data_IF_042529205179
#
_entry.id   IF_042529205179
#
_cell.length_a   1.000
_cell.length_b   1.000
_cell.length_c   1.000
_cell.angle_alpha   90.00
_cell.angle_beta   90.00
_cell.angle_gamma   90.00
#
_symmetry.space_group_name_H-M   'P 1'
#
loop_
_entity.id
_entity.type
_entity.pdbx_description
1 polymer ?
#
# COMPACT_ATOMS: atom_id res chain seq x y z
N UNK A 1 -0.87 -11.58 -10.41
CA UNK A 1 -1.09 -10.88 -11.45
C UNK A 1 -1.95 -11.01 -11.67
N UNK A 2 -2.88 -10.05 -12.34
CA UNK A 2 -4.38 -10.62 -13.28
C UNK A 2 -4.26 -11.48 -14.58
N UNK A 3 -5.27 -12.39 -14.85
CA UNK A 3 -5.34 -13.57 -15.49
C UNK A 3 -5.36 -13.07 -16.84
N UNK A 4 -5.90 -11.91 -17.28
CA UNK A 4 -5.46 -11.61 -18.69
C UNK A 4 -4.46 -10.18 -18.98
N UNK A 5 -3.15 -10.84 -18.41
CA UNK A 5 -2.39 -9.78 -18.12
C UNK A 5 -2.31 -7.87 -17.98
N UNK A 6 -3.59 -7.85 -17.73
CA UNK A 6 -4.12 -6.69 -17.47
C UNK A 6 -5.41 -6.67 -16.50
N UNK A 7 -5.34 -5.64 -15.70
CA UNK A 7 -6.83 -5.72 -14.61
C UNK A 7 -7.81 -5.08 -15.77
N UNK A 8 -9.28 -5.76 -15.29
CA UNK A 8 -10.29 -4.95 -15.87
C UNK A 8 -11.54 -4.70 -14.67
N UNK A 9 -11.48 -3.24 -15.33
CA UNK A 9 -12.57 -2.37 -14.15
C UNK A 9 -13.51 -2.60 -14.15
N UNK A 10 -14.14 -3.62 -15.12
CA UNK A 10 -15.44 -3.93 -15.73
C UNK A 10 -15.86 -5.53 -15.03
N UNK A 11 -14.95 -6.35 -14.21
CA UNK A 11 -15.19 -7.30 -13.68
C UNK A 11 -14.58 -7.57 -12.24
N UNK A 12 -15.25 -8.18 -11.10
CA UNK A 12 -15.14 -8.23 -10.24
C UNK A 12 -13.65 -8.85 -9.81
N UNK A 13 -13.19 -8.59 -8.57
CA UNK A 13 -11.66 -8.79 -8.27
C UNK A 13 -11.86 -10.46 -8.23
N UNK A 14 -12.47 -11.32 -7.96
CA UNK A 14 -12.67 -12.94 -8.05
C UNK A 14 -11.89 -13.39 -9.73
N UNK A 15 -12.72 -12.89 -10.18
CA UNK A 15 -12.60 -12.82 -12.12
C UNK A 15 -11.14 -12.00 -12.58
N UNK A 16 -10.94 -11.41 -12.22
CA UNK A 16 -9.62 -10.67 -12.22
C UNK A 16 -8.46 -11.29 -11.47
N UNK A 17 -8.91 -12.52 -10.83
CA UNK A 17 -7.49 -12.90 -10.27
C UNK A 17 -7.69 -14.80 -10.05
N UNK A 18 -7.00 -15.32 -10.70
CA UNK A 18 -6.97 -16.69 -10.44
C UNK A 18 -6.81 -17.41 -9.06
N UNK A 19 -7.36 -16.99 -8.38
CA UNK A 19 -7.47 -17.47 -6.66
C UNK A 19 -9.02 -17.99 -6.77
N UNK A 20 -8.91 -19.41 -5.53
CA UNK A 20 -10.11 -20.07 -5.07
C UNK A 20 -10.91 -19.29 -3.94
N UNK A 21 -11.96 -19.31 -3.56
CA UNK A 21 -12.85 -18.72 -2.97
C UNK A 21 -12.38 -19.15 -1.29
N UNK A 22 -11.59 -20.23 -1.10
CA UNK A 22 -11.21 -20.43 -0.04
C UNK A 22 -10.08 -19.82 0.47
N UNK A 23 -9.32 -19.42 -0.17
CA UNK A 23 -7.74 -19.11 -0.31
C UNK A 23 -7.78 -17.51 0.06
N UNK A 24 -8.89 -16.72 -1.12
CA UNK A 24 -9.30 -15.55 -1.00
C UNK A 24 -10.09 -15.16 0.47
N UNK A 25 -10.50 -16.19 0.97
CA UNK A 25 -11.04 -15.42 2.46
C UNK A 25 -10.41 -15.43 3.56
N UNK A 26 -8.91 -16.12 3.61
CA UNK A 26 -8.17 -15.77 4.13
C UNK A 26 -6.57 -14.61 4.40
N UNK A 27 -7.45 -13.45 3.45
CA UNK A 27 -6.98 -12.24 2.94
C UNK A 27 -7.80 -11.22 3.79
N UNK A 28 -7.39 -10.54 4.67
CA UNK A 28 -8.35 -9.24 5.29
C UNK A 28 -8.28 -8.25 4.42
N UNK A 29 -7.46 -7.60 3.75
CA UNK A 29 -7.23 -6.44 2.48
C UNK A 29 -7.02 -6.74 1.26
N UNK A 30 -7.45 -6.68 0.28
CA UNK A 30 -6.67 -6.37 -1.10
C UNK A 30 -6.53 -5.05 -2.00
N UNK A 31 -5.29 -4.69 -2.09
CA UNK A 31 -5.04 -3.50 -2.87
C UNK A 31 -4.78 -3.62 -4.03
N UNK A 32 -5.59 -3.15 -5.28
CA UNK A 32 -5.75 -3.47 -6.58
C UNK A 32 -4.57 -2.36 -7.03
N UNK A 33 -3.89 -2.14 -7.77
CA UNK A 33 -2.97 -1.31 -8.16
C UNK A 33 -2.98 -1.31 -9.40
N UNK A 34 -3.47 -0.34 -10.09
CA UNK A 34 -3.71 -0.25 -11.78
C UNK A 34 -3.12 0.80 -12.64
N UNK A 35 -2.48 0.52 -13.89
CA UNK A 35 -1.69 1.58 -14.28
C UNK A 35 -2.34 2.01 -15.36
N UNK A 36 -2.96 3.19 -14.96
CA UNK A 36 -3.68 4.41 -16.09
C UNK A 36 -2.77 5.13 -16.89
N UNK A 37 -2.73 5.05 -18.06
CA UNK A 37 -1.65 5.97 -19.18
C UNK A 37 -2.14 7.65 -18.98
N UNK A 38 -1.64 8.51 -17.90
CA UNK A 38 -1.55 9.90 -17.65
C UNK A 38 -0.35 10.53 -17.92
N UNK A 39 -0.13 11.31 -19.21
CA UNK A 39 0.99 11.77 -19.41
C UNK A 39 1.81 13.00 -18.22
N UNK A 40 1.00 13.07 -17.42
CA UNK A 40 1.55 14.24 -16.05
C UNK A 40 1.85 13.52 -15.48
N UNK A 41 1.72 12.18 -15.07
CA UNK A 41 1.71 11.32 -14.12
C UNK A 41 3.38 10.24 -14.37
N UNK A 42 2.85 9.98 -15.71
CA UNK A 42 4.31 9.40 -16.05
C UNK A 42 5.50 10.47 -16.09
N UNK A 43 5.32 11.51 -17.24
CA UNK A 43 6.42 12.24 -17.36
C UNK A 43 7.58 12.63 -15.58
N UNK A 44 6.48 12.73 -14.74
CA UNK A 44 7.10 12.90 -12.92
C UNK A 44 7.56 11.75 -12.67
N UNK A 45 7.07 10.65 -12.93
CA UNK A 45 7.95 8.86 -12.32
C UNK A 45 8.42 8.70 -13.62
N UNK A 46 8.96 9.38 -14.78
CA UNK A 46 10.09 9.45 -15.44
C UNK A 46 11.52 9.56 -15.54
N UNK A 47 10.92 11.84 -15.11
CA UNK A 47 11.96 12.16 -14.38
C UNK A 47 12.46 11.69 -13.10
N UNK A 48 11.57 11.47 -12.26
CA UNK A 48 12.19 10.53 -10.85
C UNK A 48 13.05 9.68 -11.06
N UNK A 49 12.58 8.84 -11.76
CA UNK A 49 14.20 7.32 -12.15
C UNK A 49 15.18 7.98 -12.92
N UNK A 50 15.04 8.79 -13.66
CA UNK A 50 16.07 9.32 -14.42
C UNK A 50 17.00 9.96 -13.20
N UNK A 51 16.34 11.08 -12.57
CA UNK A 51 17.25 11.77 -11.56
C UNK A 51 17.90 10.60 -10.69
N UNK A 52 17.59 9.56 -10.60
CA UNK A 52 17.99 8.42 -9.05
C UNK A 52 18.99 7.43 -9.91
N UNK A 53 18.77 7.63 -11.06
CA UNK A 53 20.57 6.83 -12.34
C UNK A 53 20.75 7.54 -12.67
N UNK A 54 21.07 9.15 -12.73
CA UNK A 54 22.30 9.70 -12.94
C UNK A 54 22.91 10.04 -12.60
N UNK A 55 22.49 10.51 -11.36
CA UNK A 55 23.26 10.92 -9.83
C UNK A 55 24.00 9.61 -9.15
N UNK A 56 24.62 8.94 -9.50
CA UNK A 56 25.61 7.60 -9.19
C UNK A 56 25.22 8.06 -7.18
N UNK A 57 24.46 7.07 -7.21
CA UNK A 57 24.51 6.57 -5.75
C UNK A 57 24.42 8.08 -4.95
N UNK A 58 23.87 8.70 -5.49
CA UNK A 58 23.56 10.20 -4.71
C UNK A 58 22.37 11.21 -4.53
N UNK A 59 21.32 10.68 -5.40
CA UNK A 59 19.82 11.19 -5.04
C UNK A 59 19.57 10.69 -3.77
N UNK A 60 19.94 11.26 -3.14
CA UNK A 60 18.53 11.37 -2.06
C UNK A 60 17.94 11.96 -2.35
N UNK A 61 16.25 11.01 -2.61
CA UNK A 61 15.36 11.57 -2.36
C UNK A 61 15.02 12.92 -2.24
N UNK A 62 14.64 13.53 -3.01
CA UNK A 62 14.78 15.30 -2.30
C UNK A 62 13.89 15.19 -1.31
N UNK A 63 14.66 15.61 -0.16
CA UNK A 63 14.41 14.66 1.08
C UNK A 63 12.78 15.08 1.02
N UNK A 64 11.57 14.29 0.70
CA UNK A 64 10.39 13.99 1.80
C UNK A 64 10.75 14.67 2.95
N UNK A 65 10.72 15.64 3.62
CA UNK A 65 10.95 16.18 4.78
C UNK A 65 10.44 15.28 5.47
N UNK A 66 11.29 13.94 6.22
CA UNK A 66 10.67 12.73 6.57
C UNK A 66 11.16 13.54 8.36
N UNK A 67 10.11 13.69 8.71
CA UNK A 67 9.98 13.87 10.58
C UNK A 67 10.83 13.04 11.21
N UNK A 68 10.54 11.93 10.79
CA UNK A 68 11.50 11.03 11.05
C UNK A 68 12.33 9.72 10.37
N UNK A 69 13.13 9.22 10.55
CA UNK A 69 14.09 8.59 10.39
C UNK A 69 13.61 6.78 10.18
N UNK A 70 13.88 6.61 9.59
CA UNK A 70 13.46 5.02 9.51
C UNK A 70 13.31 3.87 11.10
N UNK A 71 14.86 4.28 11.50
CA UNK A 71 15.03 3.44 12.99
C UNK A 71 14.04 4.07 13.93
N UNK A 72 13.57 5.38 13.93
CA UNK A 72 12.63 6.20 14.77
C UNK A 72 11.66 5.18 14.83
N UNK A 73 11.26 5.21 13.56
CA UNK A 73 9.46 4.89 13.08
C UNK A 73 9.60 3.24 13.39
N UNK A 74 10.82 2.21 13.01
CA UNK A 74 10.99 0.64 13.97
C UNK A 74 10.79 0.86 14.75
N UNK A 75 11.85 1.94 15.63
CA UNK A 75 11.48 1.63 17.03
C UNK A 75 10.69 1.84 17.70
N UNK A 76 9.64 3.00 17.42
CA UNK A 76 8.28 3.20 17.72
C UNK A 76 7.02 2.18 17.55
N UNK A 77 7.07 1.38 16.55
CA UNK A 77 6.46 0.61 15.85
C UNK A 77 6.97 -0.83 17.18
N UNK A 78 8.09 -0.97 17.15
CA UNK A 78 8.23 -1.80 18.65
C UNK A 78 8.04 -1.70 19.85
N UNK A 79 8.05 -0.59 20.36
CA UNK A 79 7.94 -0.26 21.43
C UNK A 79 5.96 -0.08 21.41
N UNK A 80 5.42 0.18 20.52
CA UNK A 80 3.37 0.38 20.24
C UNK A 80 3.16 -1.04 20.29
N UNK A 81 4.23 -2.01 19.89
CA UNK A 81 3.67 -3.41 19.35
C UNK A 81 4.26 -4.20 21.03
N UNK A 82 4.60 -3.56 21.78
CA UNK A 82 5.06 -4.24 23.17
C UNK A 82 4.42 -3.80 24.35
N UNK A 83 4.06 -2.23 24.73
CA UNK A 83 3.47 -1.38 25.11
C UNK A 83 2.08 -1.19 25.41
N UNK A 84 1.52 -1.29 24.00
CA UNK A 84 0.09 -1.04 23.90
C UNK A 84 -0.51 -2.41 23.55
N UNK A 85 -1.44 -2.37 24.11
CA UNK A 85 -2.63 -3.77 23.96
C UNK A 85 -3.72 -2.71 24.30
N UNK A 86 -4.78 -2.25 22.65
CA UNK A 86 -6.11 -1.41 22.76
C UNK A 86 -6.93 -2.78 23.19
N UNK A 87 -7.86 -2.17 23.46
CA UNK A 87 -9.17 -2.81 24.37
C UNK A 87 -9.88 -2.02 23.54
N UNK A 88 -10.87 -3.27 22.58
CA UNK A 88 -12.30 -2.73 22.01
C UNK A 88 -13.30 -2.17 22.96
N UNK A 89 -13.60 -0.90 23.08
CA UNK A 89 -14.71 -0.48 24.00
C UNK A 89 -16.13 -0.55 23.36
N UNK A 90 -17.19 -0.76 24.60
CA UNK A 90 -18.19 -1.22 24.20
C UNK A 90 -19.19 -0.33 22.73
N UNK A 91 -18.83 1.04 23.07
CA UNK A 91 -19.53 1.73 21.91
C UNK A 91 -18.80 1.56 20.38
N UNK A 92 -17.23 1.04 20.44
CA UNK A 92 -16.72 0.79 19.15
C UNK A 92 -17.38 -0.43 18.39
N UNK A 93 -17.47 -1.38 19.70
CA UNK A 93 -18.29 -3.01 19.37
C UNK A 93 -19.78 -2.32 18.30
N UNK A 94 -20.32 -1.77 19.29
CA UNK A 94 -21.76 -1.53 18.72
C UNK A 94 -21.91 -1.21 17.44
N UNK A 95 -21.08 -0.10 17.14
CA UNK A 95 -21.02 0.86 15.70
C UNK A 95 -20.91 -0.17 14.55
N UNK A 96 -19.56 -1.15 15.00
CA UNK A 96 -19.23 -2.33 14.29
C UNK A 96 -20.58 -3.30 13.31
N UNK A 97 -21.23 -3.39 14.42
CA UNK A 97 -22.22 -4.63 14.66
C UNK A 97 -23.49 -3.34 13.00
N UNK A 98 -23.45 -2.67 13.72
CA UNK A 98 -24.43 -1.39 12.37
C UNK A 98 -23.81 -1.14 11.19
N UNK A 99 -22.47 -1.60 11.04
CA UNK A 99 -22.10 -0.96 9.78
C UNK A 99 -22.28 -2.23 8.65
#
# INVERSE_FOLDING_TARGET
NPIAGRYDKSRSLRHNVNMSAPIMSRFDLFFIVIDECNDVTDYNIAERIIDLHTSGTRCSVPSLVTVYTFNEIRDYITYAKAAVQPKLTPAAKEHIITL
#
